data_IF_356681349433
#
_entry.id   IF_356681349433
#
_cell.length_a   1.000
_cell.length_b   1.000
_cell.length_c   1.000
_cell.angle_alpha   90.00
_cell.angle_beta   90.00
_cell.angle_gamma   90.00
#
_symmetry.space_group_name_H-M   'P 1'
#
loop_
_entity.id
_entity.type
_entity.pdbx_description
1 polymer ?
#
# COMPACT_ATOMS: atom_id res chain seq x y z
N UNK A 1 -8.03 6.29 -18.66
CA UNK A 1 -7.59 5.56 -18.03
C UNK A 1 -7.97 3.93 -17.65
N UNK A 2 -7.25 2.96 -17.76
CA UNK A 2 -7.86 2.06 -18.09
C UNK A 2 -7.47 1.52 -16.62
N UNK A 3 -8.15 -0.41 -15.83
CA UNK A 3 -8.30 -0.37 -14.59
C UNK A 3 -6.79 -0.83 -14.32
N UNK A 4 -6.11 -1.46 -15.30
CA UNK A 4 -4.49 -1.64 -14.99
C UNK A 4 -3.96 -0.88 -14.69
N UNK A 5 -4.02 0.31 -15.48
CA UNK A 5 -3.08 1.99 -15.29
C UNK A 5 -3.48 1.72 -13.65
N UNK A 6 -4.69 1.89 -12.98
CA UNK A 6 -5.09 2.51 -12.02
C UNK A 6 -4.70 1.53 -10.86
N UNK A 7 -4.53 0.41 -11.10
CA UNK A 7 -4.08 -0.60 -10.38
C UNK A 7 -2.45 -0.47 -9.90
N UNK A 8 -2.05 -0.09 -11.03
CA UNK A 8 -0.45 0.23 -11.18
C UNK A 8 -0.03 0.98 -10.32
N UNK A 9 -0.60 2.37 -10.52
CA UNK A 9 -0.77 3.66 -9.48
C UNK A 9 -0.90 3.54 -8.20
N UNK A 10 -2.06 2.44 -7.65
CA UNK A 10 -2.62 1.88 -6.60
C UNK A 10 -1.14 1.10 -5.94
N UNK A 11 -0.36 0.59 -7.02
CA UNK A 11 0.51 -0.62 -5.79
C UNK A 11 1.80 0.32 -6.01
N UNK A 12 2.28 1.18 -6.80
CA UNK A 12 3.15 1.87 -6.51
C UNK A 12 3.14 2.75 -4.99
N UNK A 13 2.22 3.25 -5.22
CA UNK A 13 1.52 3.56 -3.86
C UNK A 13 1.42 3.00 -2.61
N UNK A 14 1.13 1.70 -2.99
CA UNK A 14 1.42 0.76 -1.36
C UNK A 14 2.67 0.86 -1.32
N UNK A 15 3.54 0.47 -2.37
CA UNK A 15 5.21 -0.54 -2.15
C UNK A 15 5.58 1.06 -1.73
N UNK A 16 5.46 2.69 -2.03
CA UNK A 16 6.04 3.27 -1.33
C UNK A 16 5.63 3.78 0.02
N UNK A 17 4.58 3.71 0.65
CA UNK A 17 3.94 3.48 1.57
C UNK A 17 4.24 2.80 2.73
N UNK A 18 4.55 1.30 2.43
CA UNK A 18 5.16 0.28 2.90
C UNK A 18 6.48 0.90 3.40
N UNK A 19 6.86 1.18 2.87
CA UNK A 19 8.63 1.40 2.57
C UNK A 19 8.67 3.12 3.84
N UNK A 20 8.40 4.15 3.20
CA UNK A 20 8.72 4.73 4.13
C UNK A 20 7.86 4.85 6.15
N UNK A 21 6.76 3.93 6.10
CA UNK A 21 6.18 3.82 7.35
C UNK A 21 7.37 2.48 8.14
N UNK A 22 8.30 1.82 7.49
CA UNK A 22 9.07 0.65 7.88
C UNK A 22 10.39 1.69 7.77
N UNK A 23 10.60 2.42 7.19
CA UNK A 23 11.98 3.41 6.85
C UNK A 23 11.61 4.28 8.39
N UNK A 24 10.42 4.62 8.95
CA UNK A 24 10.30 5.48 10.16
C UNK A 24 10.54 4.43 11.29
N UNK A 25 9.78 3.05 11.64
CA UNK A 25 9.65 2.38 12.50
C UNK A 25 11.63 1.68 12.84
N UNK A 26 12.17 1.81 11.84
CA UNK A 26 13.29 1.51 11.61
C UNK A 26 14.64 2.22 12.11
N UNK A 27 13.86 3.70 12.09
CA UNK A 27 15.00 4.78 12.76
C UNK A 27 14.50 5.10 13.97
N UNK A 28 13.45 4.46 14.77
CA UNK A 28 13.13 4.71 16.00
C UNK A 28 13.79 4.11 17.05
N UNK A 29 13.90 4.92 18.21
CA UNK A 29 14.55 3.84 19.58
C UNK A 29 13.95 3.09 20.16
N UNK A 30 14.22 1.74 20.02
CA UNK A 30 13.29 1.15 20.52
C UNK A 30 12.75 1.17 21.55
N UNK A 31 13.44 1.47 22.77
CA UNK A 31 12.76 2.09 23.90
C UNK A 31 11.77 3.19 23.82
N UNK A 32 11.43 3.79 22.39
CA UNK A 32 10.59 5.07 22.83
C UNK A 32 9.40 4.10 21.96
N UNK A 33 8.21 4.37 23.75
CA UNK A 33 6.83 4.02 23.25
C UNK A 33 6.94 2.42 22.91
N UNK A 34 7.70 0.97 23.29
CA UNK A 34 8.26 0.26 23.08
C UNK A 34 7.16 -0.80 22.87
N UNK A 35 6.03 -0.54 23.56
CA UNK A 35 4.91 -1.64 23.39
C UNK A 35 3.79 -0.55 22.03
N UNK A 36 3.79 0.23 21.68
CA UNK A 36 3.07 1.04 20.74
C UNK A 36 3.86 0.54 19.33
N UNK A 37 5.42 0.68 19.49
CA UNK A 37 6.00 0.41 18.47
C UNK A 37 6.31 -1.18 18.06
N UNK A 38 6.03 -1.97 19.12
CA UNK A 38 6.26 -3.39 19.05
C UNK A 38 4.41 -3.80 18.04
N UNK A 39 3.46 -3.39 19.03
CA UNK A 39 1.84 -3.35 18.01
C UNK A 39 2.22 -2.90 16.53
N UNK A 40 2.98 -1.93 16.40
CA UNK A 40 3.29 -0.96 15.02
C UNK A 40 3.67 -2.16 14.38
N UNK A 41 5.04 -3.25 14.49
CA UNK A 41 5.51 -3.89 13.84
C UNK A 41 5.06 -4.98 13.26
N UNK A 42 3.77 -5.17 14.36
CA UNK A 42 3.27 -7.04 14.09
C UNK A 42 1.66 -6.41 13.43
N UNK A 43 1.79 -5.21 13.41
CA UNK A 43 0.69 -4.72 12.35
C UNK A 43 0.53 -4.69 10.64
N UNK A 44 2.39 -4.17 10.84
CA UNK A 44 2.94 -3.90 9.26
C UNK A 44 2.85 -5.61 9.13
N UNK A 45 3.49 -6.55 9.65
CA UNK A 45 3.48 -7.97 9.71
C UNK A 45 2.34 -8.75 9.24
N UNK A 46 1.38 -7.92 9.45
CA UNK A 46 0.19 -9.05 9.44
C UNK A 46 -0.16 -8.65 7.84
N UNK A 47 0.08 -7.43 7.44
CA UNK A 47 -0.19 -6.67 5.90
C UNK A 47 0.72 -7.66 5.03
N UNK A 48 2.08 -7.67 5.52
CA UNK A 48 2.69 -8.50 4.75
C UNK A 48 2.03 -9.81 4.49
N UNK A 49 1.97 -10.55 5.32
CA UNK A 49 1.63 -12.06 5.30
C UNK A 49 0.02 -12.20 4.53
N UNK A 50 -0.69 -11.09 4.72
CA UNK A 50 -1.67 -11.07 4.38
C UNK A 50 -1.33 -10.92 2.24
N UNK A 51 -0.86 -10.25 1.94
CA UNK A 51 0.05 -9.82 0.57
C UNK A 51 0.65 -10.89 0.11
N UNK A 52 1.27 -11.88 0.95
CA UNK A 52 1.55 -12.82 0.63
C UNK A 52 0.93 -14.39 0.19
N UNK A 53 -0.27 -14.62 1.23
CA UNK A 53 -1.58 -15.17 1.02
C UNK A 53 -2.40 -14.76 -0.24
N UNK A 54 -2.69 -13.51 -0.48
CA UNK A 54 -3.46 -13.56 -1.83
C UNK A 54 -2.47 -13.27 -3.16
N UNK A 55 -0.72 -12.91 -2.93
CA UNK A 55 -0.15 -13.50 -4.08
C UNK A 55 0.12 -15.00 -4.38
N UNK A 56 -0.26 -16.03 -3.56
CA UNK A 56 -0.27 -17.43 -3.80
C UNK A 56 -1.77 -17.67 -4.40
N UNK A 57 -2.62 -16.90 -4.13
CA UNK A 57 -3.85 -17.08 -4.30
C UNK A 57 -4.25 -17.25 -5.88
N UNK A 58 -3.42 -15.95 -5.96
CA UNK A 58 -3.51 -15.42 -7.67
C UNK A 58 -2.14 -15.97 -8.33
N UNK A 59 -1.69 -16.92 -7.84
CA UNK A 59 -0.35 -17.87 -8.59
C UNK A 59 -1.17 -19.23 -8.68
N UNK A 60 -2.26 -19.64 -7.87
CA UNK A 60 -2.97 -20.69 -7.69
C UNK A 60 -2.19 -22.18 -6.83
N UNK A 61 -1.24 -21.35 -6.03
CA UNK A 61 -0.50 -22.23 -5.22
C UNK A 61 -0.73 -22.19 -3.87
N UNK A 62 -0.34 -23.05 -3.32
CA UNK A 62 -0.58 -22.74 -1.34
C UNK A 62 0.10 -22.18 -0.37
N UNK A 63 -0.35 -20.95 0.12
CA UNK A 63 0.03 -20.21 0.57
C UNK A 63 1.29 -20.63 1.83
N UNK A 64 0.76 -21.16 2.77
CA UNK A 64 1.93 -21.79 3.95
C UNK A 64 1.47 -21.82 5.37
N UNK A 65 0.69 -20.21 5.10
CA UNK A 65 0.20 -19.70 6.80
C UNK A 65 -0.63 -20.56 6.96
N UNK A 66 -1.08 -20.63 8.69
CA UNK A 66 -1.94 -21.05 9.29
C UNK A 66 -2.65 -20.07 9.76
N UNK A 67 -2.30 -18.92 9.62
CA UNK A 67 -3.42 -17.58 9.64
C UNK A 67 -2.44 -17.19 9.26
N UNK A 68 -3.40 -15.75 9.24
CA UNK A 68 -3.22 -14.03 8.77
C UNK A 68 -2.13 -13.29 9.92
N UNK A 69 -2.14 -13.70 11.10
CA UNK A 69 -0.77 -13.43 11.92
C UNK A 69 -0.04 -14.13 12.07
N UNK A 70 1.16 -13.79 11.63
CA UNK A 70 2.82 -14.72 12.22
C UNK A 70 3.16 -14.64 13.39
N UNK A 71 3.06 -15.81 14.51
CA UNK A 71 3.34 -15.68 15.42
C UNK A 71 4.85 -15.25 15.75
N UNK A 72 5.99 -14.86 14.66
CA UNK A 72 6.94 -14.16 15.32
C UNK A 72 6.88 -12.71 14.74
N UNK A 73 7.46 -11.79 15.33
CA UNK A 73 7.50 -10.36 15.31
C UNK A 73 9.22 -10.15 14.62
N UNK A 74 8.87 -10.22 13.33
CA UNK A 74 10.49 -9.45 12.78
C UNK A 74 11.00 -8.66 13.13
N UNK A 75 12.55 -8.45 13.09
CA UNK A 75 12.71 -7.00 13.17
C UNK A 75 12.30 -5.98 11.75
N UNK A 76 12.60 -4.63 12.35
CA UNK A 76 11.85 -3.72 11.05
C UNK A 76 12.81 -3.66 9.37
N UNK A 77 13.97 -3.87 9.62
CA UNK A 77 14.48 -4.23 8.54
C UNK A 77 14.17 -5.33 7.82
N UNK A 78 14.59 -6.04 8.53
CA UNK A 78 13.76 -7.58 7.99
C UNK A 78 12.19 -7.61 7.38
N UNK A 79 11.58 -7.16 7.73
CA UNK A 79 9.75 -7.00 7.49
C UNK A 79 9.93 -5.90 6.12
N UNK A 80 10.76 -4.59 5.85
CA UNK A 80 11.04 -3.91 4.92
C UNK A 80 11.77 -4.53 3.66
N UNK A 81 12.52 -5.37 4.06
CA UNK A 81 12.55 -6.50 2.83
C UNK A 81 12.10 -6.76 2.34
N UNK A 82 11.00 -8.07 2.79
CA UNK A 82 10.20 -8.63 2.68
C UNK A 82 9.01 -7.99 2.24
N UNK A 83 8.82 -7.15 2.93
CA UNK A 83 7.65 -6.10 2.02
C UNK A 83 8.08 -5.27 0.48
N UNK A 84 9.24 -5.00 0.16
CA UNK A 84 9.86 -4.80 -0.68
C UNK A 84 10.08 -6.06 -1.98
N UNK A 85 9.83 -7.23 -1.52
CA UNK A 85 10.02 -8.19 -2.44
C UNK A 85 8.54 -8.58 -2.41
N UNK A 86 7.85 -8.45 -1.76
CA UNK A 86 6.10 -8.68 -2.02
C UNK A 86 5.90 -7.67 -3.34
N UNK A 87 5.83 -6.42 -2.28
CA UNK A 87 5.47 -5.24 -3.84
C UNK A 87 5.82 -4.91 -4.74
N UNK A 88 7.39 -5.73 -4.86
CA UNK A 88 7.70 -5.74 -6.13
C UNK A 88 7.03 -6.93 -7.18
N UNK A 89 6.83 -7.97 -6.46
CA UNK A 89 6.18 -8.96 -7.18
C UNK A 89 4.86 -9.12 -7.90
N UNK A 90 3.88 -7.76 -6.75
CA UNK A 90 2.57 -7.35 -7.29
C UNK A 90 2.84 -6.24 -8.47
N UNK A 91 4.01 -5.54 -8.63
CA UNK A 91 4.20 -4.61 -10.09
C UNK A 91 4.37 -5.73 -11.27
N UNK A 92 5.14 -6.93 -10.84
CA UNK A 92 5.56 -7.51 -12.00
C UNK A 92 4.32 -8.28 -12.46
N UNK A 93 4.27 -8.68 -11.44
CA UNK A 93 2.14 -9.71 -11.94
C UNK A 93 1.51 -8.63 -12.51
N UNK A 94 0.75 -7.52 -12.38
CA UNK A 94 0.53 -6.88 -12.92
C UNK A 94 1.04 -6.23 -14.58
N UNK A 95 1.94 -6.44 -14.43
CA UNK A 95 2.56 -6.11 -16.22
C UNK A 95 2.52 -6.96 -17.02
N UNK A 96 2.52 -8.12 -16.35
CA UNK A 96 2.21 -10.01 -17.14
C UNK A 96 0.95 -10.10 -17.46
N UNK A 97 0.04 -9.77 -16.60
CA UNK A 97 -1.56 -9.91 -16.70
C UNK A 97 -2.33 -8.90 -17.68
N UNK A 98 -2.64 -9.53 -18.90
CA UNK A 98 -4.12 -8.90 -19.71
C UNK A 98 -5.10 -8.48 -19.08
N UNK A 99 -5.53 -7.23 -19.63
CA UNK A 99 -6.78 -6.25 -19.35
C UNK A 99 -8.13 -7.61 -18.73
N UNK A 100 -8.12 -8.14 -19.67
CA UNK A 100 -9.28 -9.49 -19.91
C UNK A 100 -9.23 -10.39 -18.61
N UNK A 101 -8.02 -10.44 -18.19
CA UNK A 101 -7.84 -11.81 -17.39
C UNK A 101 -7.68 -10.81 -15.92
N UNK A 102 -7.81 -9.88 -15.72
CA UNK A 102 -7.57 -8.87 -14.58
C UNK A 102 -9.04 -9.46 -13.89
N UNK A 103 -10.07 -9.61 -15.09
CA UNK A 103 -11.64 -10.03 -14.81
C UNK A 103 -12.00 -11.59 -14.15
N UNK A 104 -10.79 -12.22 -14.60
CA UNK A 104 -10.97 -13.46 -14.21
C UNK A 104 -11.01 -14.14 -12.59
N UNK A 105 -12.28 -14.54 -12.25
CA UNK A 105 -12.66 -14.54 -11.30
C UNK A 105 -11.74 -15.91 -10.78
N UNK A 106 -10.89 -15.88 -9.49
CA UNK A 106 -10.43 -17.04 -8.80
C UNK A 106 -11.03 -17.44 -7.56
N UNK A 107 -11.24 -18.55 -7.55
CA UNK A 107 -11.64 -19.50 -5.98
C UNK A 107 -10.91 -19.62 -5.16
N UNK A 108 -10.97 -19.35 -4.07
CA UNK A 108 -9.83 -19.40 -2.61
C UNK A 108 -10.53 -20.30 -1.82
N UNK A 109 -9.14 -20.70 -0.89
CA UNK A 109 -9.95 -20.57 0.39
C UNK A 109 -9.11 -19.78 1.25
N UNK A 110 -10.08 -19.15 2.52
CA UNK A 110 -9.22 -18.10 3.64
C UNK A 110 -8.66 -19.12 4.76
N UNK A 111 -7.59 -18.33 5.52
CA UNK A 111 -7.12 -19.24 6.48
C UNK A 111 -7.99 -19.76 7.53
N UNK A 112 -9.34 -18.99 7.45
CA UNK A 112 -10.61 -19.91 8.58
C UNK A 112 -10.98 -21.32 8.02
N UNK A 113 -10.61 -21.35 7.13
CA UNK A 113 -11.46 -22.52 5.83
C UNK A 113 -12.63 -22.13 4.84
N UNK A 114 -12.90 -20.98 5.19
CA UNK A 114 -14.00 -20.62 4.24
C UNK A 114 -13.93 -19.93 3.34
N UNK A 115 -14.39 -20.69 1.97
CA UNK A 115 -14.64 -19.83 0.19
C UNK A 115 -15.19 -19.05 0.12
N UNK A 116 -13.72 -18.76 -0.68
CA UNK A 116 -13.96 -17.39 -1.15
C UNK A 116 -13.79 -17.31 -2.87
N UNK A 117 -14.46 -16.22 -3.50
CA UNK A 117 -14.17 -15.99 -4.81
C UNK A 117 -13.93 -14.67 -5.21
N UNK A 118 -13.16 -14.27 -6.14
CA UNK A 118 -12.76 -12.66 -6.17
C UNK A 118 -11.86 -13.10 -7.96
N UNK A 119 -12.38 -11.54 -8.23
CA UNK A 119 -11.80 -11.64 -9.19
C UNK A 119 -10.34 -11.22 -9.33
N UNK A 120 -9.00 -11.12 -10.27
CA UNK A 120 -8.41 -11.07 -10.19
C UNK A 120 -7.72 -9.38 -9.22
N UNK A 121 -8.81 -8.43 -10.48
CA UNK A 121 -8.52 -6.89 -10.16
C UNK A 121 -9.31 -6.38 -8.67
N UNK A 122 -10.27 -7.48 -7.99
CA UNK A 122 -10.80 -7.52 -7.09
C UNK A 122 -9.42 -7.49 -5.57
N UNK A 123 -8.97 -8.92 -6.18
CA UNK A 123 -8.06 -9.48 -4.93
C UNK A 123 -6.92 -8.31 -4.85
N UNK A 124 -6.50 -7.66 -6.33
CA UNK A 124 -4.91 -6.41 -6.01
C UNK A 124 -5.45 -4.94 -5.51
N UNK A 125 -7.01 -4.83 -5.26
CA UNK A 125 -7.64 -3.43 -4.90
C UNK A 125 -7.84 -4.04 -3.42
N UNK A 126 -7.87 -5.43 -3.14
CA UNK A 126 -8.62 -5.74 -1.70
C UNK A 126 -6.97 -5.41 -0.87
N UNK A 127 -5.79 -6.14 -1.17
CA UNK A 127 -4.09 -6.32 -0.93
C UNK A 127 -3.84 -4.61 -0.58
N UNK A 128 -4.10 -3.59 -2.00
CA UNK A 128 -4.38 -1.98 -1.44
C UNK A 128 -4.98 -1.61 -0.18
N UNK A 129 -6.24 -1.77 -0.37
CA UNK A 129 -7.27 -1.14 0.67
C UNK A 129 -7.19 -1.40 1.92
N UNK A 130 -6.77 -3.03 2.05
CA UNK A 130 -6.27 -3.89 3.51
C UNK A 130 -5.16 -2.85 4.30
N UNK A 131 -3.90 -3.14 3.32
CA UNK A 131 -2.87 -2.46 3.70
C UNK A 131 -3.06 -0.96 3.94
N UNK A 132 -3.78 0.11 3.25
CA UNK A 132 -3.75 1.26 3.85
C UNK A 132 -5.23 1.41 4.95
N UNK A 133 -5.58 0.70 5.20
CA UNK A 133 -6.83 0.45 5.98
C UNK A 133 -5.64 0.18 7.65
N UNK A 134 -5.02 -1.04 7.69
CA UNK A 134 -3.57 -1.25 8.75
C UNK A 134 -2.92 0.03 9.29
N UNK A 135 -2.03 0.26 7.90
CA UNK A 135 -0.91 1.85 8.18
C UNK A 135 -1.54 3.38 8.70
N UNK A 136 -3.03 2.97 8.24
CA UNK A 136 -3.71 3.92 9.25
C UNK A 136 -3.82 4.13 10.65
N UNK A 137 -4.35 2.69 10.97
CA UNK A 137 -3.45 2.53 12.26
C UNK A 137 -2.37 2.86 13.22
N UNK A 138 -1.45 2.03 12.20
CA UNK A 138 0.26 2.39 12.47
C UNK A 138 0.33 3.79 12.68
N UNK A 139 -0.37 4.51 11.59
CA UNK A 139 0.35 5.63 11.97
C UNK A 139 -0.52 6.53 13.27
N UNK A 140 -1.63 6.45 13.37
CA UNK A 140 -2.18 6.57 15.20
C UNK A 140 -1.52 6.24 15.95
N UNK A 141 -1.23 4.88 15.80
CA UNK A 141 0.12 4.50 16.96
C UNK A 141 1.23 5.04 17.16
N UNK A 142 1.76 5.57 15.79
CA UNK A 142 3.01 6.80 16.19
C UNK A 142 3.09 8.12 16.94
N UNK A 143 1.84 8.21 16.22
CA UNK A 143 1.25 9.58 16.64
C UNK A 143 0.52 9.59 18.10
N UNK A 144 0.67 8.21 18.75
CA UNK A 144 0.41 8.13 20.32
C UNK A 144 1.70 7.95 21.16
N UNK A 145 2.55 8.00 20.38
CA UNK A 145 4.21 8.36 21.18
C UNK A 145 5.03 9.16 21.01
N UNK A 146 4.01 10.33 20.12
CA UNK A 146 4.71 11.45 19.83
C UNK A 146 5.82 11.78 18.67
N UNK A 147 5.46 10.65 17.76
CA UNK A 147 6.14 10.49 16.57
C UNK A 147 5.49 10.84 15.04
N UNK A 148 5.82 11.66 14.27
CA UNK A 148 4.87 12.41 13.37
C UNK A 148 5.16 11.06 11.85
N UNK A 149 3.65 10.11 11.72
CA UNK A 149 3.53 9.44 11.21
C UNK A 149 4.10 10.12 9.56
N UNK A 150 4.65 8.87 8.68
CA UNK A 150 4.91 9.63 7.67
C UNK A 150 3.95 10.42 6.54
N UNK A 151 3.86 10.36 5.61
CA UNK A 151 2.72 10.53 4.27
C UNK A 151 1.96 9.22 3.95
N UNK A 152 0.93 9.24 3.95
CA UNK A 152 0.38 7.40 3.13
C UNK A 152 -0.90 8.41 2.80
N UNK A 153 -1.31 9.14 1.69
CA UNK A 153 -2.17 9.01 0.94
C UNK A 153 -1.86 9.24 -0.26
N UNK A 154 -2.74 8.28 -1.42
CA UNK A 154 -2.73 8.43 -2.74
C UNK A 154 -2.57 9.71 -3.50
N UNK A 155 -2.89 11.02 -3.01
CA UNK A 155 -2.52 12.25 -3.69
C UNK A 155 -1.48 12.67 -3.40
N UNK A 156 -0.73 12.26 -1.92
CA UNK A 156 0.67 13.17 -1.71
C UNK A 156 1.61 12.13 -2.73
N UNK A 157 1.21 10.56 -2.84
CA UNK A 157 2.41 10.00 -4.01
C UNK A 157 2.43 10.44 -5.19
N UNK A 158 1.12 10.56 -6.23
CA UNK A 158 1.19 11.17 -7.54
C UNK A 158 1.47 12.63 -7.25
N UNK A 159 1.87 13.42 -7.05
CA UNK A 159 2.27 14.45 -6.28
C UNK A 159 3.89 14.61 -6.19
N UNK A 160 4.32 13.51 -5.67
CA UNK A 160 5.51 12.95 -5.59
C UNK A 160 6.28 12.26 -6.62
N UNK A 161 5.77 11.47 -7.39
CA UNK A 161 6.34 10.66 -8.74
C UNK A 161 5.83 11.90 -9.80
N UNK A 162 4.60 12.51 -9.74
CA UNK A 162 4.70 13.54 -10.94
C UNK A 162 4.15 15.12 -10.27
N UNK A 163 6.16 15.87 -10.35
CA UNK A 163 5.24 17.23 -9.41
C UNK A 163 5.07 18.02 -10.46
N UNK A 164 4.82 18.07 -11.63
CA UNK A 164 4.51 18.96 -12.89
C UNK A 164 2.48 18.86 -12.60
N UNK A 165 2.32 17.96 -11.93
CA UNK A 165 0.83 17.92 -11.39
C UNK A 165 0.26 19.41 -10.64
N UNK A 166 1.25 19.59 -9.92
CA UNK A 166 1.15 20.76 -9.83
C UNK A 166 1.00 22.36 -10.01
N UNK A 167 1.40 22.23 -11.26
CA UNK A 167 1.33 23.68 -12.00
C UNK A 167 0.45 23.71 -12.96
N UNK A 168 -0.90 22.88 -12.77
CA UNK A 168 -2.04 22.88 -13.80
C UNK A 168 -3.38 23.99 -13.05
N UNK A 169 -2.59 24.59 -11.66
CA UNK A 169 -3.71 25.26 -11.24
C UNK A 169 -3.52 26.65 -11.53
N UNK A 170 -2.44 27.16 -11.71
CA UNK A 170 -2.00 28.36 -12.48
C UNK A 170 -2.71 29.04 -13.40
N UNK A 171 -3.66 29.89 -12.89
CA UNK A 171 -4.93 30.62 -13.70
C UNK A 171 -3.89 31.88 -14.07
N UNK A 172 -3.56 31.98 -15.87
CA UNK A 172 -3.22 33.12 -16.33
C UNK A 172 -3.66 34.14 -15.56
N UNK A 173 -2.72 35.36 -15.00
CA UNK A 173 -3.83 36.59 -14.50
C UNK A 173 -4.50 37.02 -15.97
N UNK A 174 -5.60 37.37 -15.55
CA UNK A 174 -6.71 38.09 -16.38
C UNK A 174 -6.12 39.29 -17.21
N UNK A 175 -5.70 39.75 -18.69
CA UNK A 175 -5.54 40.83 -18.96
C UNK A 175 -6.36 41.78 -18.80
N UNK A 176 -5.81 42.90 -17.80
CA UNK A 176 -6.95 44.13 -17.65
C UNK A 176 -7.04 44.52 -19.31
N UNK A 177 -7.94 44.17 -19.79
CA UNK A 177 -8.30 45.25 -20.64
C UNK A 177 -9.04 46.58 -20.60
N UNK A 178 -7.74 47.44 -21.27
CA UNK A 178 -7.73 48.60 -20.74
C UNK A 178 -8.77 49.24 -21.55
N UNK A 179 -10.16 49.58 -21.06
CA UNK A 179 -10.90 50.51 -20.98
C UNK A 179 -10.93 52.13 -20.98
N UNK A 180 -10.08 52.50 -21.52
CA UNK A 180 -10.57 54.33 -21.42
C UNK A 180 -10.75 54.24 -22.52
N UNK A 181 -12.55 55.09 -22.84
CA UNK A 181 -12.93 55.60 -22.16
C UNK A 181 -13.25 57.08 -22.73
N UNK A 182 -13.99 57.54 -23.68
CA UNK A 182 -14.50 58.83 -23.98
C UNK A 182 -16.25 58.76 -23.37
#
# INVERSE_FOLDING_TARGET
MSAKTLLKGLLAYQAWANDELLETLAGLDPSRGAAERHAAIRLMNHIHVVSRIFAAHLEGVAHGYAGDNAPDTPEPHVLRANLVEVDRWYLDHLETISEQALAEPIAFTFTDGDKGCMTRQEMLTHVVLHGGYHRGEVGRMLAGIAVSPPWDTYAVHLHRVEPARRLQGGRKPAEIAGGTGI
#
